data_IF_395086747168
#
_entry.id   IF_395086747168
#
_cell.length_a   1.000
_cell.length_b   1.000
_cell.length_c   1.000
_cell.angle_alpha   90.00
_cell.angle_beta   90.00
_cell.angle_gamma   90.00
#
_symmetry.space_group_name_H-M   'P 1'
#
loop_
_entity.id
_entity.type
_entity.pdbx_description
1 polymer ?
#
# COMPACT_ATOMS: atom_id res chain seq x y z
N UNK A 1 3.28 -33.03 -5.63
CA UNK A 1 3.07 -31.83 -5.77
C UNK A 1 2.06 -31.04 -4.53
N UNK A 2 2.31 -30.60 -3.55
CA UNK A 2 1.62 -30.24 -2.53
C UNK A 2 0.73 -28.90 -2.64
N UNK A 3 -0.42 -29.46 -2.98
CA UNK A 3 -0.99 -28.00 -3.56
C UNK A 3 -2.50 -27.16 -2.64
N UNK A 4 -1.65 -27.77 -1.34
CA UNK A 4 -2.52 -27.52 -0.10
C UNK A 4 -1.98 -25.64 0.41
N UNK A 5 -0.75 -25.12 0.06
CA UNK A 5 0.01 -24.16 -0.07
C UNK A 5 -0.70 -23.00 0.04
N UNK A 6 -1.94 -22.99 -1.07
CA UNK A 6 -2.68 -21.47 -1.65
C UNK A 6 -3.27 -20.99 0.05
N UNK A 7 -2.91 -19.66 -0.26
CA UNK A 7 -3.66 -18.55 -0.57
C UNK A 7 -4.50 -17.53 0.53
N UNK A 8 -3.57 -17.34 1.61
CA UNK A 8 -4.72 -16.03 1.87
C UNK A 8 -3.50 -14.87 2.02
N UNK A 9 -3.64 -14.51 1.21
CA UNK A 9 -3.16 -12.80 0.26
C UNK A 9 -3.96 -11.83 0.07
N UNK A 10 -3.97 -10.49 0.48
CA UNK A 10 -4.76 -9.73 -0.04
C UNK A 10 -4.43 -8.78 -1.26
N UNK A 11 -2.98 -9.26 -0.82
CA UNK A 11 -2.31 -8.74 -2.05
C UNK A 11 -1.25 -9.68 -3.11
N UNK A 12 -0.94 -9.92 -4.19
CA UNK A 12 0.15 -10.29 -5.38
C UNK A 12 1.01 -9.62 -5.69
N UNK A 13 2.43 -9.55 -5.55
CA UNK A 13 3.55 -8.85 -6.12
C UNK A 13 3.81 -9.94 -7.28
N UNK A 14 4.25 -9.22 -8.29
CA UNK A 14 4.75 -9.78 -9.74
C UNK A 14 6.49 -8.94 -9.99
N UNK A 15 7.03 -9.96 -10.07
CA UNK A 15 8.68 -9.67 -10.14
C UNK A 15 8.73 -9.42 -11.83
N UNK A 16 10.02 -8.76 -12.54
CA UNK A 16 9.54 -8.56 -14.10
C UNK A 16 10.13 -9.74 -14.73
N UNK A 17 10.44 -11.26 -13.45
CA UNK A 17 10.57 -12.21 -14.60
C UNK A 17 9.64 -12.86 -14.27
N UNK A 18 8.51 -12.38 -13.98
CA UNK A 18 7.51 -13.27 -13.91
C UNK A 18 7.22 -14.22 -11.93
N UNK A 19 8.00 -14.14 -11.29
CA UNK A 19 7.70 -14.76 -10.55
C UNK A 19 7.04 -14.03 -9.61
N UNK A 20 5.94 -14.62 -8.52
CA UNK A 20 4.96 -13.86 -7.63
C UNK A 20 5.46 -14.30 -6.32
N UNK A 21 4.74 -13.18 -5.28
CA UNK A 21 5.21 -13.29 -4.38
C UNK A 21 3.94 -12.88 -3.27
N UNK A 22 3.26 -14.22 -2.56
CA UNK A 22 2.19 -13.82 -1.86
C UNK A 22 2.24 -14.21 -0.41
N UNK A 23 1.24 -14.54 0.00
CA UNK A 23 0.90 -15.18 1.74
C UNK A 23 0.78 -16.60 1.42
N UNK A 24 1.05 -17.43 2.13
CA UNK A 24 0.73 -18.60 2.09
C UNK A 24 -0.49 -19.14 3.83
N UNK A 25 -0.88 -20.33 3.80
CA UNK A 25 -2.20 -20.16 5.12
C UNK A 25 -1.56 -20.62 5.95
N UNK A 26 -0.16 -20.61 6.37
CA UNK A 26 0.09 -20.23 7.80
C UNK A 26 0.33 -18.88 7.96
N UNK A 27 0.67 -18.11 6.83
CA UNK A 27 0.54 -16.76 7.31
C UNK A 27 2.03 -15.93 6.63
N UNK A 28 3.09 -16.99 6.06
CA UNK A 28 4.33 -16.67 5.74
C UNK A 28 4.25 -15.60 4.26
N UNK A 29 5.19 -15.48 3.85
CA UNK A 29 5.56 -14.81 2.63
C UNK A 29 6.61 -15.27 1.75
N UNK A 30 5.75 -16.13 0.49
CA UNK A 30 6.67 -16.89 -0.16
C UNK A 30 6.79 -16.46 -1.91
N UNK A 31 7.44 -17.08 -2.68
CA UNK A 31 8.08 -16.75 -3.76
C UNK A 31 7.84 -17.73 -4.71
N UNK A 32 6.93 -17.87 -5.91
CA UNK A 32 6.71 -18.94 -6.56
C UNK A 32 7.31 -18.70 -7.45
N UNK A 33 7.67 -19.65 -8.67
CA UNK A 33 7.79 -19.26 -9.82
C UNK A 33 6.73 -18.56 -10.62
N UNK A 34 6.83 -18.27 -11.91
CA UNK A 34 5.82 -17.81 -13.07
C UNK A 34 4.92 -19.05 -13.44
N UNK A 35 5.31 -20.24 -13.41
CA UNK A 35 4.09 -21.45 -13.00
C UNK A 35 3.45 -21.74 -12.09
N UNK A 36 3.91 -21.03 -11.24
CA UNK A 36 2.67 -20.98 -9.78
C UNK A 36 3.91 -22.20 -9.30
N UNK A 37 4.86 -22.80 -9.07
CA UNK A 37 5.82 -23.75 -8.14
C UNK A 37 6.47 -23.27 -7.23
N UNK A 38 6.34 -23.56 -6.21
CA UNK A 38 6.89 -22.87 -4.85
C UNK A 38 8.32 -22.94 -5.34
N UNK A 39 8.80 -21.27 -4.75
CA UNK A 39 10.47 -21.45 -4.87
C UNK A 39 11.32 -21.17 -3.63
N UNK A 40 10.47 -20.23 -2.62
CA UNK A 40 11.21 -20.38 -1.28
C UNK A 40 10.02 -19.27 -0.40
N UNK A 41 10.31 -19.58 1.08
CA UNK A 41 10.07 -18.47 2.19
C UNK A 41 10.78 -17.31 2.03
N UNK A 42 10.35 -16.14 1.88
CA UNK A 42 10.86 -14.93 2.20
C UNK A 42 10.75 -14.19 3.25
N UNK A 43 9.32 -14.44 4.10
CA UNK A 43 9.00 -13.65 5.01
C UNK A 43 8.47 -14.87 6.30
N UNK A 44 8.74 -15.11 7.61
CA UNK A 44 7.74 -16.05 8.39
C UNK A 44 6.65 -15.29 9.49
N UNK A 45 6.20 -15.31 9.11
CA UNK A 45 4.79 -14.87 10.24
C UNK A 45 5.65 -15.28 12.02
N UNK A 46 5.01 -14.81 12.84
CA UNK A 46 5.69 -15.31 13.89
C UNK A 46 6.14 -14.05 14.87
N UNK A 47 6.83 -14.42 16.07
CA UNK A 47 6.99 -13.56 17.43
C UNK A 47 8.86 -13.39 17.16
N UNK A 48 9.59 -14.08 16.37
CA UNK A 48 11.07 -14.14 16.22
C UNK A 48 11.56 -13.23 16.01
N UNK A 49 12.73 -12.58 16.03
CA UNK A 49 13.39 -11.31 16.27
C UNK A 49 12.73 -10.86 14.39
N UNK A 50 13.34 -11.97 13.90
CA UNK A 50 13.13 -11.39 12.09
C UNK A 50 11.78 -12.20 11.60
N UNK A 51 11.00 -12.50 12.08
CA UNK A 51 9.80 -12.15 11.96
C UNK A 51 8.33 -11.55 11.81
N UNK A 52 7.44 -11.09 11.21
CA UNK A 52 6.65 -10.18 11.26
C UNK A 52 5.29 -10.83 12.03
N UNK A 53 4.79 -9.86 12.44
CA UNK A 53 3.95 -10.26 13.52
C UNK A 53 2.04 -9.93 12.75
N UNK A 54 1.79 -8.43 12.04
CA UNK A 54 0.82 -7.99 11.27
C UNK A 54 1.53 -7.83 9.92
N UNK A 55 0.85 -8.76 9.15
CA UNK A 55 0.86 -8.01 7.33
C UNK A 55 -0.42 -7.12 7.34
N UNK A 56 0.24 -5.53 7.36
CA UNK A 56 -0.66 -4.63 6.89
C UNK A 56 -0.40 -4.83 5.43
N UNK A 57 0.59 -4.44 4.92
CA UNK A 57 0.75 -4.33 3.44
C UNK A 57 1.68 -4.84 2.84
N UNK A 58 2.13 -4.79 1.90
CA UNK A 58 4.00 -5.01 1.40
C UNK A 58 3.85 -5.04 -0.22
N UNK A 59 5.39 -4.50 -0.36
CA UNK A 59 5.75 -4.10 -1.53
C UNK A 59 6.89 -4.37 -1.72
N UNK A 60 7.43 -4.24 -3.29
CA UNK A 60 8.62 -5.03 -3.94
C UNK A 60 9.54 -3.61 -3.98
N UNK A 61 10.97 -3.05 -3.44
CA UNK A 61 11.84 -1.77 -3.75
C UNK A 61 11.54 -1.96 -5.38
N UNK A 62 11.89 -0.59 -5.49
CA UNK A 62 12.11 -0.24 -7.14
C UNK A 62 13.09 -0.83 -8.07
N UNK A 63 13.96 -1.51 -7.63
CA UNK A 63 15.14 -2.37 -8.17
C UNK A 63 14.43 -4.22 -7.83
N UNK A 64 13.31 -3.98 -7.49
CA UNK A 64 13.20 -5.44 -6.89
C UNK A 64 13.65 -6.85 -5.83
N UNK A 65 14.95 -6.15 -5.44
CA UNK A 65 16.10 -6.63 -4.90
C UNK A 65 15.10 -7.20 -3.20
N UNK A 66 14.24 -6.26 -2.81
CA UNK A 66 13.94 -6.22 -1.20
C UNK A 66 12.61 -6.07 -1.32
N UNK A 67 11.97 -7.13 -0.38
CA UNK A 67 10.20 -7.35 -0.05
C UNK A 67 10.82 -6.45 1.46
N UNK A 68 9.75 -5.34 0.82
CA UNK A 68 9.01 -4.39 2.18
C UNK A 68 8.03 -5.11 2.73
N UNK A 69 7.61 -5.37 4.12
CA UNK A 69 6.69 -5.54 4.97
C UNK A 69 6.12 -4.44 5.83
N UNK A 70 4.92 -4.31 5.39
CA UNK A 70 4.77 -3.21 6.69
C UNK A 70 3.91 -3.72 8.03
N UNK A 71 4.27 -3.62 8.90
CA UNK A 71 4.18 -4.67 10.14
C UNK A 71 3.74 -3.87 11.33
N UNK A 72 2.84 -3.18 10.89
CA UNK A 72 2.23 -2.53 12.54
C UNK A 72 2.70 -1.03 11.76
N UNK A 73 3.88 -0.81 12.84
CA UNK A 73 4.38 0.95 12.96
C UNK A 73 6.04 0.69 12.49
N UNK A 74 5.81 -0.48 11.63
CA UNK A 74 7.53 -0.71 11.10
C UNK A 74 7.17 -1.33 9.43
N UNK A 75 8.15 -0.89 8.85
CA UNK A 75 8.32 -1.41 8.05
C UNK A 75 9.45 -2.42 7.95
N UNK A 76 9.44 -3.84 7.85
CA UNK A 76 10.40 -5.05 7.79
C UNK A 76 10.67 -4.78 6.31
N UNK A 77 12.71 -5.14 6.30
CA UNK A 77 12.99 -5.53 4.83
C UNK A 77 13.82 -6.43 4.66
N UNK A 78 13.21 -7.90 3.63
CA UNK A 78 13.75 -8.66 3.47
C UNK A 78 14.33 -8.66 2.17
N UNK A 79 15.52 -9.31 1.93
CA UNK A 79 16.16 -9.72 0.56
C UNK A 79 14.79 -10.87 -0.24
N UNK A 80 15.26 -10.48 -1.55
CA UNK A 80 14.28 -11.48 -2.39
C UNK A 80 15.75 -12.74 -2.87
N UNK A 81 16.59 -12.77 -2.88
CA UNK A 81 17.32 -13.25 -3.15
C UNK A 81 18.12 -14.36 -2.47
N UNK A 82 18.19 -14.02 -0.93
CA UNK A 82 18.80 -14.56 -0.11
C UNK A 82 17.49 -15.52 0.91
N UNK A 83 16.63 -14.46 1.15
CA UNK A 83 15.50 -14.10 2.06
C UNK A 83 16.47 -13.97 3.23
N UNK A 84 17.19 -13.02 3.50
CA UNK A 84 17.77 -12.37 4.73
C UNK A 84 17.15 -11.38 5.28
N UNK A 85 16.62 -10.85 6.52
CA UNK A 85 16.01 -10.17 7.12
C UNK A 85 17.02 -8.91 7.44
N UNK A 86 17.09 -7.82 6.57
CA UNK A 86 17.99 -6.60 6.44
C UNK A 86 18.13 -6.00 7.53
N UNK A 87 16.82 -5.41 7.82
CA UNK A 87 16.05 -3.90 8.71
C UNK A 87 15.24 -4.19 9.08
N UNK A 88 14.98 -2.79 10.12
CA UNK A 88 13.42 -2.23 10.41
C UNK A 88 13.80 -1.00 9.82
N UNK A 89 12.97 -0.10 9.92
CA UNK A 89 12.08 1.39 9.41
C UNK A 89 11.12 1.46 10.47
N UNK A 90 11.40 2.71 12.16
CA UNK A 90 10.44 2.82 12.40
C UNK A 90 9.36 4.04 12.14
N UNK A 91 8.02 3.66 11.94
CA UNK A 91 7.21 4.70 11.83
C UNK A 91 6.46 5.52 12.93
N UNK A 92 7.45 5.48 13.89
CA UNK A 92 7.01 6.27 15.15
C UNK A 92 6.74 7.46 15.48
N UNK A 93 6.92 8.46 13.62
CA UNK A 93 6.31 9.62 13.84
C UNK A 93 5.40 9.79 12.58
N UNK A 94 4.78 8.38 12.34
CA UNK A 94 3.35 8.67 11.49
C UNK A 94 2.34 7.28 11.80
N UNK A 95 1.22 7.90 11.95
CA UNK A 95 0.08 7.47 12.68
C UNK A 95 -0.76 6.87 11.21
N UNK A 96 -0.98 5.88 12.11
CA UNK A 96 -2.33 4.50 11.16
C UNK A 96 -1.91 4.77 9.28
N UNK A 97 -0.75 3.88 9.37
CA UNK A 97 -0.63 3.30 7.66
C UNK A 97 -1.01 2.50 7.26
N UNK A 98 -1.67 2.57 6.29
CA UNK A 98 -2.74 1.00 5.78
C UNK A 98 -1.59 0.32 4.96
N UNK A 99 -1.26 1.30 3.93
CA UNK A 99 -0.17 0.55 2.55
C UNK A 99 1.38 1.80 2.78
N UNK A 100 1.95 0.51 1.90
CA UNK A 100 3.57 1.20 1.45
C UNK A 100 3.52 1.34 -0.21
N UNK A 101 4.39 2.26 -0.54
CA UNK A 101 4.78 2.87 -1.73
C UNK A 101 5.89 2.90 -1.81
N UNK A 102 7.16 1.85 -2.80
CA UNK A 102 8.86 2.81 -2.53
C UNK A 102 8.65 3.75 -4.06
N UNK A 103 9.38 4.79 -3.59
CA UNK A 103 9.61 6.04 -4.69
C UNK A 103 10.86 5.86 -5.30
N UNK A 104 11.31 6.42 -6.67
CA UNK A 104 12.48 6.31 -7.40
C UNK A 104 13.54 6.10 -6.73
N UNK A 105 13.66 7.67 -6.18
CA UNK A 105 14.59 7.86 -5.01
C UNK A 105 15.25 7.25 -4.46
N UNK A 106 14.69 5.93 -3.79
CA UNK A 106 14.74 4.77 -2.88
C UNK A 106 14.20 5.28 -1.03
N UNK A 107 13.59 6.63 -1.44
CA UNK A 107 12.36 6.70 -0.01
C UNK A 107 11.14 5.94 -0.19
N UNK A 108 9.95 6.45 0.67
CA UNK A 108 8.86 5.47 0.85
C UNK A 108 7.64 6.42 0.95
N UNK A 109 6.84 6.31 0.21
CA UNK A 109 5.09 6.48 0.52
C UNK A 109 4.51 5.80 1.17
N UNK A 110 3.79 6.32 2.43
CA UNK A 110 2.82 5.21 3.16
C UNK A 110 1.28 6.63 3.09
N UNK A 111 0.63 5.43 2.58
CA UNK A 111 -0.87 6.19 2.57
C UNK A 111 -1.46 5.67 3.93
N UNK A 112 -2.25 6.67 4.21
CA UNK A 112 -3.17 6.12 5.17
C UNK A 112 -4.29 6.91 5.13
N UNK A 113 -5.65 5.53 4.96
CA UNK A 113 -7.12 5.72 5.00
C UNK A 113 -7.97 6.76 5.69
N UNK A 114 -7.43 5.96 6.77
CA UNK A 114 -8.01 6.24 7.85
C UNK A 114 -7.61 7.38 8.94
N UNK A 115 -8.30 8.73 9.24
CA UNK A 115 -7.84 9.50 9.96
C UNK A 115 -8.20 8.62 11.78
N UNK A 116 -6.76 8.81 12.50
CA UNK A 116 -6.82 8.29 13.52
C UNK A 116 -7.20 9.86 14.65
N UNK A 117 -8.36 9.88 15.61
CA UNK A 117 -8.46 10.80 16.01
C UNK A 117 -7.05 11.57 17.30
N UNK A 118 -5.96 11.36 16.53
CA UNK A 118 -4.69 11.76 17.15
C UNK A 118 -4.14 13.16 16.60
N UNK A 119 -3.56 13.78 17.98
CA UNK A 119 -3.37 15.40 17.25
C UNK A 119 -1.73 14.92 16.35
N UNK A 120 -1.46 14.19 15.84
CA UNK A 120 -0.17 14.25 15.20
C UNK A 120 -0.57 14.83 13.55
N UNK A 121 0.60 15.80 13.34
CA UNK A 121 0.72 16.68 12.22
C UNK A 121 0.36 15.78 11.12
N UNK A 122 1.06 14.84 11.27
CA UNK A 122 0.86 13.84 9.97
C UNK A 122 -0.83 13.09 9.48
N UNK A 123 -1.63 13.41 10.62
CA UNK A 123 -2.77 13.23 10.55
C UNK A 123 -3.59 13.93 8.91
N UNK A 124 -3.16 15.42 9.50
CA UNK A 124 -3.66 15.89 8.16
C UNK A 124 -3.58 15.58 6.46
N UNK A 125 -3.29 14.43 6.69
CA UNK A 125 -2.67 14.24 4.76
C UNK A 125 -2.52 12.51 4.60
N UNK A 126 -2.70 12.66 3.62
CA UNK A 126 -3.23 10.72 2.94
C UNK A 126 -1.83 10.18 2.91
N UNK A 127 -1.15 11.20 2.19
CA UNK A 127 0.34 10.41 1.64
C UNK A 127 1.25 11.37 2.52
N UNK A 128 2.32 10.29 3.15
CA UNK A 128 3.38 11.25 3.46
C UNK A 128 4.75 10.54 3.17
N UNK A 129 5.70 11.18 2.55
CA UNK A 129 7.29 10.41 1.84
C UNK A 129 8.09 10.47 3.24
N UNK A 130 8.97 9.14 3.26
CA UNK A 130 9.24 9.17 4.33
C UNK A 130 10.87 8.79 3.84
N UNK A 131 12.00 8.97 4.72
CA UNK A 131 13.47 8.33 4.14
C UNK A 131 13.46 6.73 4.81
N UNK A 132 14.74 6.00 4.27
CA UNK A 132 15.16 5.29 4.94
C UNK A 132 15.44 5.08 6.18
N UNK A 133 15.05 5.82 7.31
CA UNK A 133 15.30 5.80 8.84
C UNK A 133 14.29 6.15 8.95
N UNK A 134 12.47 6.56 8.51
CA UNK A 134 11.09 7.13 8.66
C UNK A 134 11.21 7.64 9.08
N UNK A 135 12.26 9.18 8.65
CA UNK A 135 11.96 10.31 9.03
C UNK A 135 11.17 10.86 7.62
N UNK A 136 10.20 11.61 8.52
CA UNK A 136 9.10 12.26 7.27
C UNK A 136 9.78 13.72 6.42
N UNK A 137 10.01 13.44 4.75
CA UNK A 137 10.41 14.20 4.48
C UNK A 137 9.02 15.71 3.63
N UNK A 138 8.49 14.75 3.13
CA UNK A 138 7.07 15.44 2.50
C UNK A 138 6.07 14.56 2.84
N UNK A 139 4.47 15.64 2.80
CA UNK A 139 3.21 15.20 2.77
C UNK A 139 2.49 15.77 1.69
N UNK A 140 1.89 14.94 0.85
CA UNK A 140 0.72 15.34 0.15
C UNK A 140 -0.92 14.87 -0.11
N UNK A 141 -1.82 15.41 -0.52
CA UNK A 141 -3.13 15.83 -0.30
C UNK A 141 -3.44 15.26 0.83
N UNK A 142 -3.81 16.87 1.36
CA UNK A 142 -4.49 17.04 2.90
C UNK A 142 -5.47 16.75 2.62
N UNK A 143 -6.02 15.83 3.94
CA UNK A 143 -7.17 15.32 4.36
C UNK A 143 -8.67 16.82 4.25
N UNK A 144 -9.79 16.81 4.03
CA UNK A 144 -10.47 17.57 3.85
C UNK A 144 -11.43 16.62 5.07
N UNK A 145 -12.47 17.12 5.85
CA UNK A 145 -13.47 16.77 6.74
C UNK A 145 -14.32 15.65 5.53
N UNK A 146 -14.66 15.40 4.73
CA UNK A 146 -15.07 14.85 3.81
C UNK A 146 -13.95 13.42 2.96
N UNK A 147 -12.94 13.17 3.41
CA UNK A 147 -12.10 12.39 2.65
C UNK A 147 -12.14 11.06 3.53
N UNK A 148 -13.21 10.30 2.79
CA UNK A 148 -13.03 8.22 2.73
C UNK A 148 -12.46 8.25 1.70
N UNK A 149 -11.10 7.29 2.15
CA UNK A 149 -11.05 6.42 1.03
C UNK A 149 -10.75 5.24 1.50
N UNK A 150 -11.12 4.34 0.49
CA UNK A 150 -11.44 2.27 0.82
C UNK A 150 -10.71 2.06 -0.10
N UNK A 151 -9.81 2.66 -1.13
CA UNK A 151 -9.05 2.53 -2.07
C UNK A 151 -7.48 2.07 -1.45
N UNK A 152 -7.22 1.30 -2.57
CA UNK A 152 -5.55 0.53 -2.45
C UNK A 152 -4.47 1.33 -2.96
N UNK A 153 -3.29 1.38 -2.73
CA UNK A 153 -2.25 1.32 -3.84
C UNK A 153 -2.23 0.40 -4.53
N UNK A 154 -2.19 0.58 -5.93
CA UNK A 154 -2.00 -1.09 -6.97
C UNK A 154 -0.61 -0.92 -7.41
N UNK A 155 -0.02 -1.94 -7.60
CA UNK A 155 1.22 -1.95 -7.95
C UNK A 155 0.93 -2.78 -9.80
N UNK A 156 1.71 -1.66 -10.70
CA UNK A 156 1.68 -2.28 -12.16
C UNK A 156 2.68 -3.15 -12.75
N UNK A 157 2.53 -3.59 -13.74
CA UNK A 157 4.00 -3.74 -14.17
C UNK A 157 4.95 -3.31 -14.45
N UNK A 158 6.06 -3.90 -13.76
CA UNK A 158 7.13 -3.04 -14.12
C UNK A 158 7.66 -2.43 -13.01
N UNK A 159 6.80 -3.12 -11.77
CA UNK A 159 6.93 -1.89 -10.03
C UNK A 159 7.00 -0.75 -9.97
N UNK A 160 5.75 -0.46 -10.88
CA UNK A 160 5.40 1.50 -10.69
C UNK A 160 4.26 1.18 -9.63
N UNK A 161 3.77 2.21 -9.06
CA UNK A 161 2.65 2.02 -7.96
C UNK A 161 1.72 3.00 -8.38
N UNK A 162 0.59 2.41 -8.39
CA UNK A 162 -0.64 4.08 -8.52
C UNK A 162 -1.34 4.06 -6.44
N UNK A 163 -1.52 5.01 -6.89
CA UNK A 163 -2.93 6.01 -6.15
C UNK A 163 -4.11 6.33 -6.89
N UNK A 164 -5.37 5.67 -6.98
CA UNK A 164 -6.63 6.42 -6.75
C UNK A 164 -7.20 6.06 -5.70
N UNK A 165 -7.28 7.96 -5.05
CA UNK A 165 -8.03 8.18 -3.74
C UNK A 165 -9.64 8.34 -4.46
N UNK A 166 -10.19 7.56 -3.38
CA UNK A 166 -11.59 7.62 -3.44
C UNK A 166 -12.51 9.08 -3.60
N UNK A 167 -11.95 10.36 -3.44
CA UNK A 167 -12.20 11.39 -3.62
C UNK A 167 -12.90 11.75 -5.02
N UNK A 168 -13.87 12.19 -5.01
CA UNK A 168 -14.94 12.23 -5.96
C UNK A 168 -13.84 12.99 -7.23
N UNK A 169 -12.80 12.85 -7.82
CA UNK A 169 -11.70 13.64 -8.20
C UNK A 169 -11.23 12.69 -9.76
N UNK A 170 -11.63 11.08 -9.06
CA UNK A 170 -11.26 10.05 -10.38
C UNK A 170 -10.01 10.05 -10.96
N UNK A 171 -9.06 11.16 -10.17
CA UNK A 171 -8.09 11.24 -10.56
C UNK A 171 -6.90 10.03 -10.15
N UNK A 172 -6.08 9.16 -11.17
CA UNK A 172 -4.71 8.22 -10.85
C UNK A 172 -3.66 8.94 -10.45
N UNK A 173 -2.73 9.20 -9.44
CA UNK A 173 -1.42 9.49 -8.95
C UNK A 173 -0.40 7.90 -9.38
N UNK A 174 0.49 8.40 -9.01
CA UNK A 174 2.20 7.41 -9.74
C UNK A 174 2.52 7.76 -8.68
N UNK A 175 3.17 7.09 -7.94
CA UNK A 175 4.53 7.15 -7.33
C UNK A 175 5.51 7.33 -7.78
N UNK A 176 6.44 8.19 -8.08
CA UNK A 176 7.43 8.25 -8.54
C UNK A 176 8.74 9.16 -7.49
N UNK A 177 9.32 9.72 -7.76
CA UNK A 177 9.91 10.79 -6.22
C UNK A 177 9.22 11.46 -6.47
N UNK A 178 7.98 12.02 -6.41
CA UNK A 178 6.51 12.79 -6.23
C UNK A 178 5.08 11.55 -6.05
N UNK A 179 4.38 12.34 -5.88
CA UNK A 179 3.21 11.98 -6.50
C UNK A 179 2.52 12.82 -7.35
N UNK A 180 3.03 12.52 -8.62
CA UNK A 180 2.49 12.77 -9.87
C UNK A 180 1.17 12.23 -10.36
N UNK A 181 -0.24 13.05 -10.51
CA UNK A 181 -0.95 13.05 -11.06
C UNK A 181 -1.14 12.29 -12.70
N UNK A 182 -1.62 11.29 -13.07
CA UNK A 182 -1.40 10.98 -14.70
C UNK A 182 -2.67 10.31 -15.05
N UNK A 183 -3.78 10.55 -14.63
CA UNK A 183 -5.04 9.82 -15.51
C UNK A 183 -6.26 10.35 -14.43
N UNK A 184 -6.92 11.18 -15.66
CA UNK A 184 -8.36 11.30 -14.76
C UNK A 184 -9.37 10.89 -15.88
N UNK A 185 -10.10 9.98 -15.49
CA UNK A 185 -11.10 9.09 -15.59
C UNK A 185 -12.52 10.20 -15.71
N UNK A 186 -12.93 10.26 -16.60
CA UNK A 186 -14.17 11.10 -16.80
C UNK A 186 -15.83 9.92 -17.35
N UNK A 187 -16.70 10.41 -16.80
CA UNK A 187 -17.97 9.37 -16.94
C UNK A 187 -18.94 9.36 -16.81
N UNK A 188 -18.77 11.41 -17.23
CA UNK A 188 -19.44 11.82 -18.39
C UNK A 188 -20.80 12.51 -17.34
N UNK A 189 -22.11 12.09 -17.96
CA UNK A 189 -23.31 12.48 -16.89
C UNK A 189 -23.08 11.44 -15.71
N UNK A 190 -22.68 10.29 -15.47
CA UNK A 190 -22.59 9.32 -14.67
C UNK A 190 -21.28 9.62 -13.50
N UNK A 191 -21.03 10.95 -13.51
CA UNK A 191 -20.21 11.18 -12.15
C UNK A 191 -21.07 12.06 -11.34
N UNK A 192 -20.40 11.39 -9.95
CA UNK A 192 -21.36 11.82 -8.58
C UNK A 192 -21.07 13.57 -8.84
N UNK A 193 -22.64 14.00 -8.59
CA UNK A 193 -22.92 15.24 -8.85
C UNK A 193 -21.90 16.39 -7.32
N UNK A 194 -21.25 17.63 -8.28
CA UNK A 194 -20.73 17.49 -6.75
C UNK A 194 -21.00 17.88 -5.37
N UNK A 195 -22.59 18.09 -5.17
CA UNK A 195 -23.68 18.03 -4.25
C UNK A 195 -23.54 17.21 -3.06
N UNK A 196 -23.00 16.24 -3.57
CA UNK A 196 -22.79 14.90 -3.17
C UNK A 196 -21.51 14.02 -3.06
N UNK A 197 -20.69 14.79 -3.61
CA UNK A 197 -18.78 14.77 -2.86
C UNK A 197 -18.62 14.81 -1.73
N UNK A 198 -19.56 15.90 -1.08
CA UNK A 198 -18.84 16.36 0.13
C UNK A 198 -20.47 16.14 1.31
N UNK A 199 -21.33 15.28 1.02
CA UNK A 199 -22.11 15.34 2.23
C UNK A 199 -22.27 13.68 2.91
N UNK A 200 -21.07 13.67 3.94
CA UNK A 200 -21.14 12.31 3.90
C UNK A 200 -21.55 12.13 5.83
N UNK A 201 -22.38 13.13 6.22
CA UNK A 201 -23.59 13.17 7.07
C UNK A 201 -24.52 12.99 7.22
N UNK A 202 -25.43 12.86 5.93
CA UNK A 202 -26.82 12.23 5.89
C UNK A 202 -26.85 11.68 5.08
N UNK A 203 -28.11 10.59 4.89
CA UNK A 203 -28.17 9.46 4.38
C UNK A 203 -28.87 9.55 2.83
N UNK A 204 -28.35 10.98 2.49
CA UNK A 204 -28.26 10.63 0.83
C UNK A 204 -27.84 9.99 -0.40
N UNK A 205 -26.88 9.88 0.21
CA UNK A 205 -25.82 8.69 -0.78
C UNK A 205 -27.22 7.39 -1.25
N UNK A 206 -27.74 7.33 -0.60
CA UNK A 206 -28.37 6.48 -0.40
C UNK A 206 -30.00 6.40 -1.81
N UNK A 207 -30.17 8.29 -1.72
CA UNK A 207 -30.90 8.69 -2.61
C UNK A 207 -30.75 8.79 -3.73
N UNK A 208 -29.02 9.12 -4.02
CA UNK A 208 -28.69 8.96 -5.37
C UNK A 208 -28.58 7.60 -6.16
N UNK A 209 -28.51 6.53 -5.41
CA UNK A 209 -28.18 5.37 -5.56
C UNK A 209 -29.89 5.04 -5.91
N UNK A 210 -31.08 5.01 -5.74
CA UNK A 210 -32.22 4.68 -5.89
C UNK A 210 -33.18 5.01 -6.99
N UNK A 211 -31.75 6.59 -7.47
CA UNK A 211 -32.70 7.28 -8.75
C UNK A 211 -32.30 6.72 -9.79
#
# INVERSE_FOLDING_TARGET
>A
PDTTRFLYSKKILTRKNGDLITGDRDGNLIMLHANGQFKRVLARYGKGHQEYINLTDMALSKNTDYLLVLDMMKIRVYGIEDSLYYKEINLSSVIAVDEIAPADDGNLFLYAAYSSNSNSKTDDYLVTKIDQNGDVIDQFMKRDDHTFSLDNITQSYGNTYYLRPQNANHIFYKFDTTLTPMYQINFGDRNIPYQYKYKSKDNDIGEFMNS
#
